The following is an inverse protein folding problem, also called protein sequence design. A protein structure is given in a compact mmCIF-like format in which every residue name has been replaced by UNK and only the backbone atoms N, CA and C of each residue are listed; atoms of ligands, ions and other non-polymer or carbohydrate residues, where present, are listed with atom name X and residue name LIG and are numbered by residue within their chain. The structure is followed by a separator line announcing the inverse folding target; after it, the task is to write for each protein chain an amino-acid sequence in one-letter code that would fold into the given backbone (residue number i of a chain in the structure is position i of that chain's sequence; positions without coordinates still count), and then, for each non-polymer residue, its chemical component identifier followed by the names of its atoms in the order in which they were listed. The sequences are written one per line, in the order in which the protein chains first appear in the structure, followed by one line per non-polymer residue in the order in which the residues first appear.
data_IF_879904359635
#
_entry.id   IF_879904359635
#
_cell.length_a   1.000
_cell.length_b   1.000
_cell.length_c   1.000
_cell.angle_alpha   90.00
_cell.angle_beta   90.00
_cell.angle_gamma   90.00
#
_symmetry.space_group_name_H-M   'P 1'
#
loop_
_entity.id
_entity.type
_entity.pdbx_description
1 polymer ?
#
# COMPACT_ATOMS: atom_id res chain seq x y z
N UNK A 1 22.31 4.78 16.48
CA UNK A 1 21.66 3.60 15.43
C UNK A 1 21.06 2.62 15.76
N UNK A 2 20.68 2.21 17.02
CA UNK A 2 19.68 0.86 17.12
C UNK A 2 18.43 1.33 17.44
N UNK A 3 17.88 2.08 17.05
CA UNK A 3 16.60 2.89 16.98
C UNK A 3 15.99 1.92 15.67
N UNK A 4 16.07 1.47 14.98
CA UNK A 4 15.64 0.67 13.81
C UNK A 4 15.70 -0.81 14.12
N UNK A 5 15.94 -1.46 15.21
CA UNK A 5 16.49 -2.71 15.73
C UNK A 5 15.14 -2.89 16.91
N UNK A 6 14.18 -2.54 16.78
CA UNK A 6 13.37 -2.50 18.03
C UNK A 6 11.79 -2.65 17.05
N UNK A 7 11.08 -2.92 17.49
CA UNK A 7 9.38 -2.98 17.45
C UNK A 7 8.66 -1.48 16.96
N UNK A 8 9.03 -0.37 17.84
CA UNK A 8 8.31 0.99 18.09
C UNK A 8 8.36 1.18 16.19
N UNK A 9 8.21 1.11 15.27
CA UNK A 9 7.94 1.62 13.64
C UNK A 9 6.42 1.01 13.66
N UNK A 10 6.46 -0.27 13.89
CA UNK A 10 5.17 -1.29 13.89
C UNK A 10 4.07 -0.92 15.15
N UNK A 11 4.71 -0.26 16.01
CA UNK A 11 3.69 0.05 16.87
C UNK A 11 3.03 1.76 16.59
N UNK A 12 4.03 2.58 16.03
CA UNK A 12 3.27 3.39 15.27
C UNK A 12 2.44 3.20 14.46
N UNK A 13 2.95 2.42 13.59
CA UNK A 13 1.73 2.08 12.57
C UNK A 13 0.45 1.11 13.06
N UNK A 14 0.62 0.48 14.38
CA UNK A 14 -1.02 0.32 14.66
C UNK A 14 -1.31 1.75 15.53
N UNK A 15 -0.79 2.18 16.14
CA UNK A 15 -1.03 3.72 16.51
C UNK A 15 -2.21 4.99 15.61
N UNK A 16 -1.17 4.65 14.53
CA UNK A 16 -2.03 5.64 13.17
C UNK A 16 -3.35 4.79 13.01
N UNK A 17 -3.28 3.69 12.88
CA UNK A 17 -4.36 2.56 12.18
C UNK A 17 -5.22 3.03 13.12
N UNK A 18 -5.05 2.77 14.23
CA UNK A 18 -6.21 2.62 15.17
C UNK A 18 -7.14 4.70 15.19
N UNK A 19 -5.54 5.28 15.14
CA UNK A 19 -6.23 6.79 15.46
C UNK A 19 -7.01 7.24 13.84
N UNK A 20 -7.26 6.15 12.76
CA UNK A 20 -7.55 6.69 11.60
C UNK A 20 -9.28 6.00 11.39
N UNK A 21 -9.17 4.99 12.78
CA UNK A 21 -10.61 4.56 12.59
C UNK A 21 -11.62 5.36 13.95
N UNK A 22 -11.27 6.65 13.69
CA UNK A 22 -11.90 7.46 14.81
C UNK A 22 -11.95 6.76 16.52
N UNK A 23 -12.92 6.90 17.07
CA UNK A 23 -13.73 6.40 18.09
C UNK A 23 -14.06 4.90 18.14
N UNK A 24 -13.30 3.78 17.34
CA UNK A 24 -13.59 2.51 16.95
C UNK A 24 -12.13 2.19 17.07
N UNK A 25 -11.68 2.22 18.19
CA UNK A 25 -10.28 2.15 19.28
C UNK A 25 -9.63 0.24 18.51
N UNK A 26 -10.59 -0.40 17.92
CA UNK A 26 -10.55 -2.45 18.11
C UNK A 26 -11.31 -2.35 16.23
N UNK A 27 -10.53 -1.69 15.41
CA UNK A 27 -10.67 -2.28 13.95
C UNK A 27 -10.93 -3.62 14.08
N UNK A 28 -12.38 -3.86 13.38
CA UNK A 28 -12.23 -5.31 12.36
C UNK A 28 -11.27 -5.90 11.53
N UNK A 29 -11.00 -7.02 11.08
CA UNK A 29 -10.00 -7.10 10.26
C UNK A 29 -10.34 -6.36 9.04
N UNK A 30 -11.88 -6.44 8.43
CA UNK A 30 -11.94 -5.80 7.23
C UNK A 30 -11.54 -4.50 6.96
N UNK A 31 -11.70 -3.45 8.44
CA UNK A 31 -11.56 -2.01 8.60
C UNK A 31 -9.74 -1.89 8.36
N UNK A 32 -9.23 -2.99 9.46
CA UNK A 32 -7.75 -2.95 9.34
C UNK A 32 -6.97 -3.43 7.85
N UNK A 33 -7.89 -4.03 6.90
CA UNK A 33 -7.01 -4.25 5.37
C UNK A 33 -7.62 -2.89 4.92
N UNK A 34 -8.14 -1.92 4.96
CA UNK A 34 -9.35 -1.14 4.36
C UNK A 34 -8.07 0.19 4.61
N UNK A 35 -7.69 0.26 6.11
CA UNK A 35 -7.06 1.28 6.60
C UNK A 35 -5.35 1.20 6.15
N UNK A 36 -5.20 0.17 5.99
CA UNK A 36 -3.76 -0.46 5.62
C UNK A 36 -2.88 -0.13 4.02
N UNK A 37 -4.51 -0.56 3.25
CA UNK A 37 -4.50 0.01 1.59
C UNK A 37 -4.43 1.35 1.72
N UNK A 38 -5.04 1.98 2.31
CA UNK A 38 -5.07 3.31 2.10
C UNK A 38 -4.10 4.10 2.56
N UNK A 39 -3.57 3.72 3.99
CA UNK A 39 -2.21 4.60 4.62
C UNK A 39 -1.12 4.32 3.46
N UNK A 40 -0.62 3.04 3.23
CA UNK A 40 0.07 2.63 1.97
C UNK A 40 0.44 3.09 0.35
N UNK A 41 -1.27 3.46 0.37
CA UNK A 41 -1.37 4.44 -1.20
C UNK A 41 -0.82 5.62 -0.63
N UNK A 42 -1.55 6.15 0.42
CA UNK A 42 -1.43 7.67 0.59
C UNK A 42 0.08 8.29 0.44
N UNK A 43 0.85 7.04 1.37
CA UNK A 43 2.62 7.47 1.34
C UNK A 43 3.01 7.55 0.15
N UNK A 44 2.68 6.88 -1.17
CA UNK A 44 3.44 7.16 -2.47
C UNK A 44 2.74 8.65 -3.42
N UNK A 45 0.90 8.84 -2.66
CA UNK A 45 0.69 9.49 -3.54
C UNK A 45 1.33 10.92 -2.96
N UNK A 46 2.14 11.38 -2.33
CA UNK A 46 2.30 12.49 -2.11
C UNK A 46 3.75 12.32 -2.33
N UNK A 47 4.18 13.33 -3.57
CA UNK A 47 5.64 13.93 -4.05
C UNK A 47 6.47 14.50 -3.38
N UNK A 48 7.57 13.65 -3.57
CA UNK A 48 8.43 14.32 -2.25
C UNK A 48 8.70 15.87 -2.21
N UNK A 49 9.02 16.40 -1.53
CA UNK A 49 9.20 18.08 -0.86
C UNK A 49 10.14 18.19 -2.30
N UNK A 50 9.57 19.07 -2.99
CA UNK A 50 10.49 20.27 -4.10
C UNK A 50 10.19 19.33 -5.41
N UNK A 51 9.37 18.52 -5.63
CA UNK A 51 9.30 17.39 -6.82
C UNK A 51 8.34 18.12 -7.64
N UNK A 52 8.89 18.38 -9.40
CA UNK A 52 7.79 18.97 -10.24
C UNK A 52 6.60 18.03 -10.42
N UNK A 53 6.27 17.28 -9.72
CA UNK A 53 5.40 15.77 -10.11
C UNK A 53 4.44 16.16 -9.54
N UNK A 54 3.20 16.57 -9.90
CA UNK A 54 1.91 16.88 -8.80
C UNK A 54 1.20 15.31 -8.13
N UNK A 55 0.68 15.86 -7.11
CA UNK A 55 -0.09 14.33 -6.61
C UNK A 55 -0.93 13.14 -7.51
N UNK A 56 -1.49 14.48 -8.68
CA UNK A 56 -2.46 13.75 -9.38
C UNK A 56 -1.64 12.88 -10.28
N UNK A 57 -0.68 13.18 -11.16
CA UNK A 57 0.24 12.82 -11.68
C UNK A 57 0.78 11.63 -11.09
N UNK A 58 1.18 11.57 -9.84
CA UNK A 58 1.89 10.39 -9.14
C UNK A 58 0.51 9.28 -9.38
N UNK A 59 -0.72 9.93 -8.88
CA UNK A 59 -1.87 9.06 -8.61
C UNK A 59 -1.90 8.19 -10.17
N UNK A 60 -2.05 8.81 -11.24
CA UNK A 60 -2.03 8.30 -12.21
C UNK A 60 -1.02 6.99 -12.65
N UNK A 61 0.27 7.35 -12.05
CA UNK A 61 0.81 6.78 -12.81
C UNK A 61 0.79 5.63 -11.48
N UNK A 62 0.71 5.53 -10.29
CA UNK A 62 -0.31 4.81 -9.42
C UNK A 62 -1.01 3.71 -10.22
N UNK A 63 -2.17 3.78 -10.30
CA UNK A 63 -3.05 2.79 -11.34
C UNK A 63 -3.09 2.66 -12.70
N UNK A 64 -1.96 3.28 -13.26
CA UNK A 64 -1.50 2.90 -14.41
C UNK A 64 -0.11 1.23 -14.31
N UNK A 65 0.31 1.40 -13.11
CA UNK A 65 1.24 0.65 -13.05
C UNK A 65 0.48 -1.02 -12.19
N UNK A 66 -0.46 -0.77 -11.14
CA UNK A 66 -1.48 -1.70 -11.18
C UNK A 66 -1.85 -2.62 -12.35
N UNK A 67 -2.29 -1.63 -13.16
CA UNK A 67 -3.15 -2.50 -14.57
C UNK A 67 -1.77 -3.04 -15.10
N UNK A 68 -0.76 -2.92 -15.42
CA UNK A 68 0.34 -3.90 -15.25
C UNK A 68 0.54 -4.87 -14.91
N UNK A 69 0.81 -4.77 -13.31
CA UNK A 69 0.71 -5.92 -12.61
C UNK A 69 -0.13 -7.00 -12.88
N UNK A 70 -1.48 -6.30 -13.01
CA UNK A 70 -2.69 -7.28 -13.25
C UNK A 70 -2.82 -8.46 -14.66
N UNK A 71 -1.82 -7.70 -15.84
CA UNK A 71 -1.41 -8.25 -17.08
C UNK A 71 -0.36 -9.32 -16.56
N UNK A 72 0.42 -9.27 -16.32
CA UNK A 72 1.78 -10.00 -15.89
C UNK A 72 1.33 -11.30 -15.15
N UNK A 73 0.42 -10.41 -14.18
CA UNK A 73 -0.06 -12.20 -13.30
C UNK A 73 -1.08 -13.15 -14.01
N UNK A 74 -1.61 -12.65 -15.05
CA UNK A 74 -2.84 -13.33 -16.25
C UNK A 74 -1.65 -13.97 -16.86
N UNK A 75 -0.44 -13.09 -17.23
CA UNK A 75 0.41 -13.71 -18.58
C UNK A 75 1.37 -15.21 -17.75
N UNK A 76 1.32 -15.23 -16.57
CA UNK A 76 2.37 -15.98 -15.87
C UNK A 76 0.90 -17.17 -15.42
N UNK A 77 -0.11 -16.82 -15.44
CA UNK A 77 -1.08 -18.11 -14.91
C UNK A 77 -1.04 -18.85 -16.16
N UNK A 78 -1.30 -17.82 -17.29
CA UNK A 78 -1.48 -18.70 -18.78
C UNK A 78 -0.28 -19.75 -19.35
N UNK A 79 0.92 -18.86 -18.88
CA UNK A 79 2.36 -19.72 -18.89
C UNK A 79 2.41 -20.80 -18.34
N UNK A 80 1.87 -21.00 -16.94
CA UNK A 80 2.27 -22.33 -16.16
C UNK A 80 1.11 -23.33 -16.15
N UNK A 81 -0.05 -22.91 -16.96
CA UNK A 81 -1.14 -24.11 -17.27
C UNK A 81 -0.94 -24.49 -18.32
N UNK A 82 -0.12 -23.54 -19.13
CA UNK A 82 1.08 -24.18 -20.69
C UNK A 82 1.96 -25.48 -20.26
N UNK A 83 2.51 -25.43 -18.96
CA UNK A 83 3.57 -25.97 -18.57
C UNK A 83 3.04 -27.19 -17.95
N UNK A 84 1.81 -27.68 -17.40
CA UNK A 84 1.34 -28.41 -16.69
C UNK A 84 0.19 -29.35 -17.55
N UNK A 85 -0.14 -28.91 -18.31
CA UNK A 85 -0.75 -29.85 -19.61
C UNK A 85 0.17 -30.05 -20.63
#
# INVERSE_FOLDING_TARGET
MTARMNQDALEHFFGAVRQACGCGSHPDPLQFIQVYRLLSVASLVKPPRGSNVTGAEMLEALLSASDLLSVKEKERQIQFEKRVG
#
